data_IF_567832147458
#
_entry.id   IF_567832147458
#
_cell.length_a   1.000
_cell.length_b   1.000
_cell.length_c   1.000
_cell.angle_alpha   90.00
_cell.angle_beta   90.00
_cell.angle_gamma   90.00
#
_symmetry.space_group_name_H-M   'P 1'
#
loop_
_entity.id
_entity.type
_entity.pdbx_description
1 polymer ?
#
# COMPACT_ATOMS: atom_id res chain seq x y z
N UNK A 1 -80.44 -10.91 -18.49
CA UNK A 1 -80.73 -10.39 -20.22
C UNK A 1 -81.18 -8.74 -20.25
N UNK A 2 -81.05 -8.02 -20.62
CA UNK A 2 -80.53 -8.56 -22.62
C UNK A 2 -79.77 -7.76 -23.07
N UNK A 3 -79.21 -8.21 -24.10
CA UNK A 3 -78.62 -7.77 -25.48
C UNK A 3 -77.67 -6.65 -25.50
N UNK A 4 -76.58 -7.14 -26.21
CA UNK A 4 -75.37 -6.36 -26.84
C UNK A 4 -76.24 -5.19 -28.10
N UNK A 5 -75.48 -4.23 -28.62
CA UNK A 5 -75.46 -3.16 -29.80
C UNK A 5 -73.85 -3.21 -29.59
N UNK A 6 -73.09 -3.56 -30.89
CA UNK A 6 -71.92 -2.94 -31.40
C UNK A 6 -72.34 -1.64 -32.10
N UNK A 7 -71.60 -0.30 -32.35
CA UNK A 7 -71.55 0.30 -33.13
C UNK A 7 -69.68 0.37 -33.45
N UNK A 8 -69.21 0.41 -34.00
CA UNK A 8 -68.00 1.11 -34.68
C UNK A 8 -68.26 2.46 -35.55
N UNK A 9 -67.48 3.05 -35.18
CA UNK A 9 -67.24 4.24 -36.05
C UNK A 9 -65.27 4.39 -35.86
N UNK A 10 -64.73 4.71 -36.82
CA UNK A 10 -63.28 4.74 -37.38
C UNK A 10 -63.26 6.49 -37.30
N UNK A 11 -61.86 6.97 -37.02
CA UNK A 11 -60.78 7.84 -36.92
C UNK A 11 -60.67 8.85 -35.84
N UNK A 12 -59.61 9.44 -35.41
CA UNK A 12 -58.79 9.52 -35.78
C UNK A 12 -57.18 9.21 -35.20
N UNK A 13 -56.30 8.63 -35.65
CA UNK A 13 -54.95 8.77 -34.91
C UNK A 13 -54.32 10.07 -35.12
N UNK A 14 -54.24 10.53 -33.68
CA UNK A 14 -53.17 11.10 -33.34
C UNK A 14 -51.81 10.71 -32.61
N UNK A 15 -50.50 10.28 -33.10
CA UNK A 15 -49.53 10.02 -32.64
C UNK A 15 -48.78 10.98 -31.55
N UNK A 16 -48.88 10.55 -30.18
CA UNK A 16 -48.36 11.12 -28.98
C UNK A 16 -47.36 10.63 -28.65
N UNK A 17 -45.64 11.33 -29.49
CA UNK A 17 -44.66 10.46 -29.34
C UNK A 17 -44.63 11.42 -27.44
N UNK A 18 -44.68 9.92 -26.20
CA UNK A 18 -43.99 10.33 -25.58
C UNK A 18 -42.51 9.82 -25.54
N UNK A 19 -41.23 10.50 -24.99
CA UNK A 19 -40.38 10.16 -25.07
C UNK A 19 -39.78 9.84 -23.48
N UNK A 20 -39.59 8.06 -23.33
CA UNK A 20 -39.31 7.50 -21.89
C UNK A 20 -37.76 8.29 -21.43
N UNK A 21 -38.30 8.88 -20.82
CA UNK A 21 -36.70 9.93 -20.17
C UNK A 21 -36.03 8.55 -19.06
N UNK A 22 -35.46 7.50 -19.23
CA UNK A 22 -34.56 6.88 -18.39
C UNK A 22 -33.16 7.90 -18.31
N UNK A 23 -33.16 8.52 -17.32
CA UNK A 23 -31.68 8.47 -16.56
C UNK A 23 -31.75 8.15 -15.36
N UNK A 24 -31.32 7.05 -15.58
CA UNK A 24 -30.49 6.11 -14.06
C UNK A 24 -29.27 7.05 -14.59
N UNK A 25 -29.09 7.76 -13.05
CA UNK A 25 -27.30 8.64 -13.13
C UNK A 25 -27.08 7.21 -12.22
N UNK A 26 -26.75 5.89 -12.63
CA UNK A 26 -25.24 5.47 -12.42
C UNK A 26 -23.81 5.82 -11.75
N UNK A 27 -24.17 6.65 -11.20
CA UNK A 27 -22.43 7.53 -10.29
C UNK A 27 -21.62 6.25 -10.09
N UNK A 28 -21.26 5.93 -11.27
CA UNK A 28 -19.51 5.12 -10.91
C UNK A 28 -18.50 6.11 -10.55
N UNK A 29 -17.51 5.62 -9.95
CA UNK A 29 -16.63 6.42 -9.39
C UNK A 29 -15.77 7.18 -10.94
N UNK A 30 -15.76 8.69 -10.10
CA UNK A 30 -14.77 9.68 -11.37
C UNK A 30 -13.69 8.44 -11.30
N UNK A 31 -13.89 8.80 -13.03
CA UNK A 31 -12.01 8.02 -13.40
C UNK A 31 -11.62 9.88 -13.81
N UNK A 32 -10.38 9.64 -12.85
CA UNK A 32 -9.47 11.27 -13.27
C UNK A 32 -9.32 11.28 -14.19
N UNK A 33 -8.97 12.65 -14.91
CA UNK A 33 -9.09 12.90 -15.83
C UNK A 33 -7.17 12.38 -16.83
N UNK A 34 -7.13 11.95 -17.77
CA UNK A 34 -5.26 11.83 -18.26
C UNK A 34 -5.25 12.80 -18.34
N UNK A 35 -4.01 13.22 -17.73
CA UNK A 35 -2.66 13.86 -17.72
C UNK A 35 -2.56 15.01 -17.04
N UNK A 36 -3.12 14.94 -16.21
CA UNK A 36 -2.73 16.18 -14.77
C UNK A 36 -1.49 15.15 -14.43
N UNK A 37 -0.51 16.53 -14.66
CA UNK A 37 1.17 16.24 -13.37
C UNK A 37 0.96 15.74 -12.56
N UNK A 38 1.07 14.60 -11.91
CA UNK A 38 1.16 14.34 -10.50
C UNK A 38 1.91 15.83 -9.55
N UNK A 39 0.99 15.89 -7.97
CA UNK A 39 2.01 17.18 -7.33
C UNK A 39 4.10 16.47 -7.20
N UNK A 40 4.70 17.63 -7.79
CA UNK A 40 6.03 17.06 -7.44
C UNK A 40 6.10 18.38 -6.39
N UNK A 41 6.37 17.79 -5.45
CA UNK A 41 7.15 16.49 -4.99
C UNK A 41 6.01 15.55 -4.51
N UNK A 42 6.06 14.03 -4.49
CA UNK A 42 5.64 12.88 -3.76
C UNK A 42 4.94 13.46 -2.17
N UNK A 43 3.92 12.58 -1.73
CA UNK A 43 3.55 13.33 -0.82
C UNK A 43 3.93 12.66 0.31
N UNK A 44 4.27 12.37 1.79
CA UNK A 44 4.78 12.05 2.63
C UNK A 44 3.42 11.64 3.72
N UNK A 45 3.52 9.93 3.64
CA UNK A 45 2.29 9.09 4.38
C UNK A 45 3.56 8.59 5.71
N UNK A 46 2.94 9.17 6.98
CA UNK A 46 3.27 8.49 8.06
C UNK A 46 2.08 7.93 9.03
N UNK A 47 0.57 8.50 8.33
CA UNK A 47 -0.41 7.59 8.88
C UNK A 47 -1.37 8.01 7.43
N UNK A 48 -2.02 6.89 7.53
CA UNK A 48 -3.46 6.78 5.93
C UNK A 48 -4.48 7.37 7.05
N UNK A 49 -5.36 8.40 6.64
CA UNK A 49 -6.69 9.15 6.59
C UNK A 49 -8.06 8.32 6.13
N UNK A 50 -8.23 6.95 7.12
CA UNK A 50 -9.07 6.46 6.63
C UNK A 50 -10.56 6.19 7.48
N UNK A 51 -11.92 5.59 7.15
CA UNK A 51 -12.66 5.31 8.30
C UNK A 51 -12.72 3.97 8.53
N UNK A 52 -11.46 2.92 7.72
CA UNK A 52 -12.13 1.79 7.35
C UNK A 52 -10.98 1.35 9.05
N UNK A 53 -11.40 0.02 9.30
CA UNK A 53 -11.55 -0.21 10.50
C UNK A 53 -9.69 -1.32 10.20
N UNK A 54 -8.80 -0.43 10.09
CA UNK A 54 -7.45 -1.17 9.24
C UNK A 54 -6.19 -0.54 10.34
N UNK A 55 -5.37 -1.38 9.95
CA UNK A 55 -3.49 -0.79 10.38
C UNK A 55 -2.98 -1.22 9.45
N UNK A 56 -1.67 -0.99 9.35
CA UNK A 56 -0.55 -1.10 8.37
C UNK A 56 0.94 -1.64 8.69
N UNK A 57 0.95 -3.13 8.09
CA UNK A 57 2.31 -3.57 8.84
C UNK A 57 3.25 -3.34 7.82
N UNK A 58 4.40 -2.83 8.12
CA UNK A 58 5.36 -2.51 7.65
C UNK A 58 6.90 -3.31 8.22
N UNK A 59 7.78 -3.75 7.21
CA UNK A 59 8.83 -4.58 7.89
C UNK A 59 10.05 -3.83 7.20
N UNK A 60 10.96 -3.58 7.48
CA UNK A 60 12.56 -2.93 6.75
C UNK A 60 13.36 -3.70 6.62
N UNK A 61 14.19 -3.48 5.77
CA UNK A 61 15.42 -3.84 5.77
C UNK A 61 16.23 -4.99 4.90
N UNK A 62 15.37 -6.50 5.46
CA UNK A 62 15.22 -7.49 4.90
C UNK A 62 16.34 -8.78 5.48
N UNK A 63 17.62 -8.11 6.25
CA UNK A 63 18.90 -9.13 6.45
C UNK A 63 18.60 -9.93 7.26
N UNK A 64 18.06 -10.37 8.11
CA UNK A 64 17.33 -11.27 8.44
C UNK A 64 15.92 -12.24 8.15
N UNK A 65 16.40 -13.38 7.76
CA UNK A 65 15.09 -14.56 7.08
C UNK A 65 14.31 -15.18 8.20
N UNK A 66 13.50 -14.41 9.21
CA UNK A 66 13.19 -15.41 10.51
C UNK A 66 11.79 -16.56 9.65
N UNK A 67 12.01 -17.81 9.60
CA UNK A 67 10.96 -18.57 9.21
C UNK A 67 9.65 -18.52 10.55
N UNK A 68 9.76 -18.16 11.45
CA UNK A 68 8.46 -18.44 12.25
C UNK A 68 7.79 -17.14 11.76
N UNK A 69 8.43 -16.00 12.08
CA UNK A 69 7.60 -15.08 11.49
C UNK A 69 7.36 -15.04 10.24
N UNK A 70 8.07 -15.47 9.23
CA UNK A 70 7.53 -15.89 7.62
C UNK A 70 6.11 -17.01 7.72
N UNK A 71 6.38 -17.61 8.84
CA UNK A 71 4.83 -18.56 8.98
C UNK A 71 4.07 -17.91 9.17
N UNK A 72 3.80 -17.08 10.62
CA UNK A 72 3.20 -16.12 11.03
C UNK A 72 2.43 -15.27 9.58
N UNK A 73 3.07 -14.56 9.16
CA UNK A 73 2.61 -13.86 8.00
C UNK A 73 1.74 -14.76 7.05
N UNK A 74 2.00 -15.64 6.65
CA UNK A 74 1.30 -16.71 5.44
C UNK A 74 0.25 -17.30 6.23
N UNK A 75 0.24 -18.03 7.51
CA UNK A 75 -0.71 -18.66 8.35
C UNK A 75 -1.67 -17.60 8.69
N UNK A 76 -1.41 -16.59 8.97
CA UNK A 76 -2.24 -15.58 9.33
C UNK A 76 -2.90 -14.68 8.17
N UNK A 77 -2.21 -14.62 6.96
CA UNK A 77 -2.70 -13.92 5.52
C UNK A 77 -2.44 -12.35 5.83
N UNK A 78 -1.26 -12.02 6.29
CA UNK A 78 -1.01 -10.35 6.87
C UNK A 78 -0.64 -10.11 5.50
N UNK A 79 -1.44 -8.98 4.76
CA UNK A 79 -1.16 -8.24 4.24
C UNK A 79 0.34 -7.03 4.81
N UNK A 80 1.22 -7.47 4.72
CA UNK A 80 2.67 -6.76 4.75
C UNK A 80 3.87 -6.11 4.04
N UNK A 81 3.88 -4.75 4.22
CA UNK A 81 4.16 -4.18 3.29
C UNK A 81 6.11 -4.06 3.07
N UNK A 82 6.67 -4.80 2.54
CA UNK A 82 8.33 -4.82 3.11
C UNK A 82 9.14 -4.21 2.29
N UNK A 83 9.66 -2.97 2.69
CA UNK A 83 11.06 -2.36 2.31
C UNK A 83 12.45 -2.86 2.74
N UNK A 84 12.60 -3.32 1.55
CA UNK A 84 13.96 -4.42 1.17
C UNK A 84 14.76 -3.79 0.59
N UNK A 85 16.26 -4.04 1.21
CA UNK A 85 17.23 -3.59 0.29
C UNK A 85 17.57 -4.74 -0.75
N UNK A 86 18.12 -4.59 -2.10
CA UNK A 86 18.28 -5.59 -2.70
C UNK A 86 19.19 -6.51 -2.20
N UNK A 87 20.40 -6.12 -1.50
CA UNK A 87 21.32 -6.93 -1.19
C UNK A 87 20.47 -7.93 -0.09
N UNK A 88 19.35 -7.63 0.33
CA UNK A 88 19.07 -8.84 1.73
C UNK A 88 18.40 -10.04 0.76
N UNK A 89 17.98 -9.88 -0.60
CA UNK A 89 17.53 -11.14 -1.22
C UNK A 89 18.26 -11.30 -1.74
N UNK A 90 19.46 -11.28 -2.07
CA UNK A 90 20.65 -11.90 -2.77
C UNK A 90 21.12 -13.30 -2.33
N UNK A 91 21.29 -13.38 -1.20
CA UNK A 91 21.46 -14.61 -0.89
C UNK A 91 20.51 -15.86 -0.43
N UNK A 92 19.37 -15.25 -0.06
CA UNK A 92 18.05 -15.98 -0.45
C UNK A 92 16.69 -15.28 -0.81
N UNK A 93 16.87 -14.99 -1.93
CA UNK A 93 15.52 -14.85 -2.73
C UNK A 93 13.83 -15.87 -2.50
N UNK A 94 14.08 -16.60 -2.25
CA UNK A 94 13.34 -18.20 -1.91
C UNK A 94 12.57 -17.80 -0.70
N UNK A 95 12.81 -16.97 0.50
CA UNK A 95 12.16 -16.66 1.49
C UNK A 95 11.02 -15.59 1.09
N UNK A 96 11.78 -14.55 0.39
CA UNK A 96 10.96 -13.33 0.04
C UNK A 96 9.71 -13.88 -0.78
N UNK A 97 10.20 -14.80 -2.13
CA UNK A 97 9.04 -15.30 -2.76
C UNK A 97 8.51 -16.18 -2.33
N UNK A 98 8.29 -16.60 -1.28
CA UNK A 98 7.59 -17.26 -0.27
C UNK A 98 6.52 -16.81 0.44
N UNK A 99 6.50 -14.98 0.63
CA UNK A 99 6.15 -14.57 1.34
C UNK A 99 5.13 -13.59 0.12
N UNK A 100 6.01 -13.53 -0.95
CA UNK A 100 4.94 -12.62 -2.18
C UNK A 100 4.26 -13.70 -2.95
N UNK A 101 4.50 -14.90 -3.18
CA UNK A 101 3.34 -16.01 -4.09
C UNK A 101 2.43 -16.40 -2.98
N UNK A 102 2.62 -16.73 -1.72
CA UNK A 102 1.96 -17.73 -0.86
C UNK A 102 1.48 -17.06 0.09
N UNK A 103 1.88 -15.04 0.27
CA UNK A 103 1.12 -14.64 1.39
C UNK A 103 0.17 -13.29 0.58
N UNK A 104 0.35 -12.42 1.42
CA UNK A 104 -0.55 -11.05 1.18
C UNK A 104 1.00 -9.91 1.03
N UNK A 105 2.12 -10.47 1.48
CA UNK A 105 3.24 -9.33 1.21
C UNK A 105 3.48 -8.65 -0.01
N UNK A 106 3.59 -7.52 -0.30
CA UNK A 106 4.31 -6.28 -0.75
C UNK A 106 5.95 -6.10 -0.59
N UNK A 107 6.73 -6.16 -1.84
CA UNK A 107 8.21 -5.55 -1.58
C UNK A 107 7.83 -3.61 -1.97
N UNK A 108 8.23 -3.33 -1.57
CA UNK A 108 8.48 -1.56 -1.34
C UNK A 108 10.47 -1.24 -1.63
N UNK A 109 10.28 -0.21 -1.96
CA UNK A 109 11.78 0.68 -1.77
C UNK A 109 12.60 1.01 -0.10
N UNK A 110 13.63 0.37 -0.27
CA UNK A 110 14.08 0.94 0.50
C UNK A 110 15.69 1.24 0.46
N UNK A 111 16.15 2.12 -0.72
CA UNK A 111 17.05 2.10 -1.71
C UNK A 111 18.22 0.93 -1.92
N UNK A 112 19.31 1.13 -2.48
CA UNK A 112 19.75 0.18 -2.41
C UNK A 112 20.93 -0.24 -1.20
N UNK A 113 21.70 0.53 -0.93
CA UNK A 113 22.39 0.09 0.25
C UNK A 113 22.14 1.14 1.68
N UNK A 114 21.16 1.60 1.96
CA UNK A 114 20.91 2.01 3.21
C UNK A 114 21.40 3.51 3.52
N UNK A 115 22.09 4.61 2.61
CA UNK A 115 22.43 5.78 3.31
C UNK A 115 21.40 6.96 3.23
N UNK A 116 21.89 7.48 4.07
CA UNK A 116 20.82 8.66 4.29
C UNK A 116 20.87 9.50 3.03
N UNK A 117 19.82 9.32 2.34
CA UNK A 117 19.48 10.10 1.07
C UNK A 117 19.79 11.64 0.81
N UNK A 118 19.59 12.38 2.38
CA UNK A 118 19.47 13.65 2.33
C UNK A 118 21.05 14.50 1.96
N UNK A 119 22.05 13.48 2.52
CA UNK A 119 23.51 14.31 2.14
C UNK A 119 23.87 13.66 0.70
N UNK A 120 23.25 13.00 0.29
CA UNK A 120 23.97 12.85 -1.38
C UNK A 120 23.24 13.70 -2.47
N UNK A 121 24.12 13.68 -3.59
CA UNK A 121 23.84 14.31 -4.44
C UNK A 121 22.59 14.06 -5.56
N UNK A 122 22.28 14.58 -6.40
CA UNK A 122 21.44 14.38 -7.25
C UNK A 122 21.21 13.05 -7.99
N UNK A 123 22.60 12.29 -8.46
CA UNK A 123 23.18 11.30 -9.11
C UNK A 123 23.23 10.24 -7.82
N UNK A 124 23.89 10.48 -7.05
CA UNK A 124 23.70 9.16 -5.72
C UNK A 124 22.55 9.25 -5.18
N UNK A 125 21.12 10.11 -5.08
CA UNK A 125 19.86 9.80 -4.77
C UNK A 125 18.95 9.13 -5.64
N UNK A 126 19.08 9.17 -6.88
CA UNK A 126 19.24 8.74 -8.10
C UNK A 126 19.39 6.76 -8.59
N UNK A 127 20.71 7.37 -8.04
CA UNK A 127 21.17 5.31 -8.19
C UNK A 127 20.34 4.63 -7.17
N UNK A 128 20.72 5.64 -6.11
CA UNK A 128 19.95 4.14 -4.67
C UNK A 128 18.26 4.29 -4.79
N UNK A 129 18.05 5.49 -5.54
CA UNK A 129 16.15 5.09 -5.68
C UNK A 129 15.63 4.31 -6.50
N UNK A 130 16.22 4.89 -7.78
CA UNK A 130 16.36 3.75 -9.34
C UNK A 130 16.76 2.97 -9.49
N UNK A 131 17.74 2.37 -8.69
CA UNK A 131 18.79 1.23 -8.46
C UNK A 131 18.07 0.10 -8.32
N UNK A 132 17.55 0.39 -7.35
CA UNK A 132 16.13 -0.26 -5.98
C UNK A 132 15.22 -0.60 -6.80
N UNK A 133 14.62 -0.13 -7.46
CA UNK A 133 13.43 -0.15 -7.88
C UNK A 133 13.87 -1.24 -9.03
N UNK A 134 14.27 -0.61 -9.58
CA UNK A 134 14.80 -1.60 -11.04
C UNK A 134 15.07 -2.95 -10.59
N UNK A 135 16.43 -3.29 -9.57
CA UNK A 135 15.71 -4.37 -9.27
C UNK A 135 15.21 -5.00 -8.58
N UNK A 136 14.30 -4.74 -7.72
CA UNK A 136 12.98 -5.86 -7.55
C UNK A 136 11.91 -5.83 -8.43
N UNK A 137 12.06 -4.83 -9.57
CA UNK A 137 10.86 -5.30 -10.61
C UNK A 137 11.92 -6.45 -11.37
N UNK A 138 12.91 -6.58 -11.43
CA UNK A 138 13.66 -7.98 -12.02
C UNK A 138 13.61 -9.07 -11.36
N UNK A 139 13.73 -8.67 -9.63
CA UNK A 139 13.64 -9.88 -9.24
C UNK A 139 11.94 -10.30 -8.62
N UNK A 140 11.69 -9.50 -8.82
CA UNK A 140 9.71 -10.15 -8.20
C UNK A 140 8.78 -9.93 -9.39
N UNK A 141 9.58 -9.33 -10.61
CA UNK A 141 8.21 -8.82 -11.28
C UNK A 141 6.44 -7.89 -11.23
N UNK A 142 7.10 -7.48 -9.94
CA UNK A 142 6.28 -6.24 -9.41
C UNK A 142 7.03 -5.33 -9.04
N UNK A 143 7.31 -3.96 -9.29
CA UNK A 143 7.83 -2.79 -9.20
C UNK A 143 7.51 -1.97 -7.93
N UNK A 144 8.05 -1.45 -7.21
CA UNK A 144 7.53 -1.14 -5.54
C UNK A 144 6.82 0.63 -6.05
N UNK A 145 6.33 0.85 -5.62
CA UNK A 145 5.50 1.64 -5.74
C UNK A 145 5.22 2.93 -4.45
N UNK A 146 6.42 2.09 -3.13
CA UNK A 146 6.18 2.93 -2.25
C UNK A 146 7.65 3.22 -2.48
N UNK A 147 8.23 4.50 -1.31
CA UNK A 147 9.78 4.42 -0.77
C UNK A 147 9.22 4.82 0.69
N UNK A 148 10.52 4.29 1.18
CA UNK A 148 10.85 4.59 2.59
C UNK A 148 12.41 4.91 2.66
N UNK A 149 12.28 6.06 2.99
CA UNK A 149 13.97 6.59 3.31
C UNK A 149 14.37 6.11 4.24
N UNK A 150 15.91 5.35 4.10
CA UNK A 150 16.34 4.83 4.93
C UNK A 150 16.45 6.10 6.44
N UNK A 151 16.40 5.42 7.77
CA UNK A 151 16.55 6.42 8.83
C UNK A 151 15.10 7.24 9.11
N UNK A 152 14.17 7.05 7.82
CA UNK A 152 13.25 8.02 8.00
C UNK A 152 13.44 9.51 7.64
N UNK A 153 14.38 10.04 7.04
CA UNK A 153 15.76 10.58 6.81
C UNK A 153 15.14 11.39 5.61
N UNK A 154 14.20 12.49 5.21
CA UNK A 154 13.86 13.08 3.72
C UNK A 154 14.05 14.43 3.87
N UNK A 155 14.38 14.96 2.28
CA UNK A 155 14.00 16.68 2.14
C UNK A 155 13.48 16.26 1.13
N UNK A 156 12.93 17.89 0.12
CA UNK A 156 12.02 17.81 -1.30
C UNK A 156 12.95 17.38 -1.83
N UNK A 157 14.49 16.79 -2.07
CA UNK A 157 15.36 16.34 -2.84
C UNK A 157 15.08 14.69 -3.25
N UNK A 158 14.84 14.39 -1.55
CA UNK A 158 14.61 12.71 -1.92
C UNK A 158 13.08 12.77 -2.22
N UNK A 159 12.65 13.87 -2.51
CA UNK A 159 10.79 13.86 -2.38
C UNK A 159 10.99 13.37 -4.09
N UNK A 160 11.13 14.78 -4.56
CA UNK A 160 11.69 14.46 -6.07
C UNK A 160 12.03 13.62 -6.86
N UNK A 161 13.34 12.87 -6.29
CA UNK A 161 13.94 11.59 -6.64
C UNK A 161 13.10 10.72 -6.57
N UNK A 162 12.18 10.39 -5.77
CA UNK A 162 11.28 9.51 -5.14
C UNK A 162 9.92 9.50 -6.46
N UNK A 163 9.63 10.59 -7.01
CA UNK A 163 8.64 10.59 -8.00
C UNK A 163 9.63 10.22 -9.44
N UNK A 164 10.56 10.64 -9.57
CA UNK A 164 11.51 10.48 -10.75
C UNK A 164 11.88 9.24 -10.80
N UNK A 165 11.90 8.44 -10.01
CA UNK A 165 11.31 7.14 -9.65
C UNK A 165 10.72 6.18 -9.69
N UNK A 166 9.61 6.79 -9.86
CA UNK A 166 8.29 6.39 -10.12
C UNK A 166 7.40 5.66 -8.94
N UNK A 167 8.18 6.21 -7.74
CA UNK A 167 7.39 6.15 -6.23
C UNK A 167 6.44 7.03 -6.42
N UNK A 168 4.89 6.68 -5.26
CA UNK A 168 3.78 7.43 -5.47
C UNK A 168 3.58 7.61 -3.70
N UNK A 169 4.69 7.58 -2.78
CA UNK A 169 4.64 8.54 -1.69
C UNK A 169 6.33 7.75 -1.74
N UNK A 170 6.70 9.16 -0.31
CA UNK A 170 7.38 8.64 1.04
C UNK A 170 6.63 8.19 2.11
N UNK A 171 7.17 6.97 2.77
CA UNK A 171 6.12 6.09 3.59
C UNK A 171 7.54 6.20 4.98
N UNK A 172 6.55 6.79 5.90
CA UNK A 172 7.20 7.18 7.14
C UNK A 172 6.18 6.07 8.37
N UNK A 173 6.43 6.06 9.45
CA UNK A 173 5.73 5.27 10.11
C UNK A 173 4.94 6.38 11.45
N UNK A 174 3.86 5.33 11.97
CA UNK A 174 3.12 6.27 13.31
C UNK A 174 3.78 6.02 14.61
N UNK A 175 4.09 4.41 14.40
CA UNK A 175 5.07 3.81 15.42
C UNK A 175 5.77 2.76 15.33
N UNK A 176 6.80 2.80 15.85
CA UNK A 176 8.29 1.67 15.58
C UNK A 176 8.24 0.69 16.76
N UNK A 177 7.35 -0.42 16.26
CA UNK A 177 7.72 -1.19 17.42
C UNK A 177 8.54 -2.48 17.41
N UNK A 178 9.67 -2.15 16.56
CA UNK A 178 11.12 -2.71 17.25
C UNK A 178 11.85 -2.74 17.75
N UNK A 179 11.76 -3.90 18.67
CA UNK A 179 12.86 -4.22 20.34
C UNK A 179 14.23 -4.63 19.26
N UNK A 180 14.93 -3.73 19.65
CA UNK A 180 16.56 -3.47 19.66
C UNK A 180 16.98 -3.85 20.91
N UNK A 181 18.48 -4.55 20.40
CA UNK A 181 18.78 -5.40 21.89
C UNK A 181 17.73 -6.20 22.75
N UNK A 182 17.81 -5.12 24.25
CA UNK A 182 17.49 -5.41 25.14
C UNK A 182 16.28 -4.33 25.46
N UNK A 183 16.13 -3.63 24.88
CA UNK A 183 14.90 -2.64 24.86
C UNK A 183 13.59 -2.79 23.77
N UNK A 184 12.59 -3.23 24.42
CA UNK A 184 11.36 -3.00 23.73
C UNK A 184 9.93 -1.83 23.84
N UNK A 185 10.12 -1.69 23.02
CA UNK A 185 9.12 -0.13 23.07
C UNK A 185 7.66 -0.04 23.92
N UNK A 186 7.26 0.74 24.39
CA UNK A 186 5.65 0.21 24.42
C UNK A 186 4.68 0.20 23.27
N UNK A 187 4.20 -0.69 23.81
CA UNK A 187 3.12 -1.04 22.66
C UNK A 187 1.63 -0.17 23.01
N UNK A 188 1.19 0.80 22.02
CA UNK A 188 0.24 2.11 22.25
C UNK A 188 -1.15 1.56 21.53
N UNK A 189 -2.17 1.97 22.14
CA UNK A 189 -3.53 1.80 21.99
C UNK A 189 -3.69 2.28 20.37
N UNK A 190 -3.64 1.10 19.13
CA UNK A 190 -3.61 1.78 17.64
C UNK A 190 -4.81 1.72 17.21
N UNK A 191 -4.83 3.06 16.18
CA UNK A 191 -5.92 3.61 15.80
C UNK A 191 -5.90 3.03 14.03
N UNK A 192 -7.22 3.29 13.65
CA UNK A 192 -7.55 3.34 12.14
C UNK A 192 -6.50 3.86 10.93
N UNK A 193 -6.11 3.50 10.74
CA UNK A 193 -4.93 4.56 9.56
C UNK A 193 -3.42 4.47 10.31
N UNK A 194 -3.32 3.62 11.35
CA UNK A 194 -1.82 3.56 11.84
C UNK A 194 -0.68 2.20 10.87
N UNK A 195 0.73 3.50 10.43
CA UNK A 195 1.18 2.72 9.93
C UNK A 195 2.72 2.24 10.96
N UNK A 196 2.62 0.83 11.35
CA UNK A 196 3.71 0.12 11.74
C UNK A 196 4.96 -0.14 11.16
N UNK A 197 6.17 0.59 11.67
CA UNK A 197 7.44 -0.10 11.30
C UNK A 197 7.69 -1.52 12.52
N UNK A 198 8.48 -2.32 11.65
CA UNK A 198 9.33 -3.29 12.62
C UNK A 198 10.26 -3.86 11.71
N UNK A 199 11.51 -4.28 11.94
CA UNK A 199 12.24 -4.49 11.08
C UNK A 199 12.92 -6.60 10.87
N UNK A 200 13.70 -6.93 9.87
CA UNK A 200 13.72 -7.91 9.52
C UNK A 200 15.38 -8.17 10.54
N UNK A 201 15.13 -8.35 12.00
CA UNK A 201 15.65 -8.64 12.72
C UNK A 201 15.25 -10.03 13.35
N UNK A 202 16.40 -10.44 14.85
CA UNK A 202 15.94 -11.46 15.66
C UNK A 202 15.13 -11.42 16.05
N UNK A 203 14.17 -10.46 16.43
CA UNK A 203 12.74 -10.18 17.37
C UNK A 203 11.66 -10.37 16.27
N UNK A 204 11.46 -10.06 15.45
CA UNK A 204 10.35 -10.11 14.30
C UNK A 204 9.09 -10.95 14.65
N UNK A 205 9.56 -12.00 14.40
CA UNK A 205 8.36 -12.87 14.77
C UNK A 205 7.64 -12.54 16.48
N UNK A 206 8.51 -11.55 17.23
CA UNK A 206 7.92 -11.29 18.48
C UNK A 206 7.26 -10.02 18.53
N UNK A 207 7.81 -9.31 17.63
CA UNK A 207 7.58 -7.35 17.50
C UNK A 207 6.13 -7.50 16.44
N UNK A 208 6.28 -8.44 15.40
CA UNK A 208 4.83 -8.83 14.88
C UNK A 208 4.08 -9.14 14.96
N UNK A 209 4.13 -10.47 16.93
CA UNK A 209 2.95 -11.06 17.64
C UNK A 209 2.29 -9.76 17.83
N UNK A 210 3.15 -8.76 18.83
CA UNK A 210 2.52 -7.91 19.41
C UNK A 210 1.96 -6.39 18.76
N UNK A 211 2.32 -6.38 17.41
CA UNK A 211 1.65 -5.86 16.69
C UNK A 211 0.58 -5.98 16.20
N UNK A 212 0.04 -7.64 15.95
CA UNK A 212 -0.86 -8.04 15.53
C UNK A 212 -1.81 -8.64 16.82
N UNK A 213 -1.30 -8.27 18.25
CA UNK A 213 -2.35 -8.26 19.24
C UNK A 213 -2.93 -7.04 19.71
N UNK A 214 -1.74 -6.20 19.33
CA UNK A 214 -2.35 -4.43 19.35
C UNK A 214 -3.80 -4.72 19.00
N UNK A 215 -3.38 -5.03 17.38
CA UNK A 215 -4.77 -4.49 16.26
C UNK A 215 -5.71 -5.30 16.72
N UNK A 216 -5.79 -6.34 16.99
CA UNK A 216 -7.08 -7.14 17.53
C UNK A 216 -7.50 -6.79 18.55
N UNK A 217 -6.77 -6.07 19.63
CA UNK A 217 -7.41 -5.50 20.83
C UNK A 217 -8.10 -4.03 20.67
N UNK A 218 -7.23 -3.66 19.62
CA UNK A 218 -8.52 -2.13 19.04
C UNK A 218 -9.37 -2.24 17.94
N UNK A 219 -9.93 -3.82 17.67
CA UNK A 219 -10.66 -4.45 16.85
C UNK A 219 -10.13 -3.87 14.65
N UNK A 220 -9.09 -3.47 15.00
CA UNK A 220 -8.49 -3.01 13.60
C UNK A 220 -7.96 -4.35 13.05
N UNK A 221 -7.60 -4.62 11.61
CA UNK A 221 -7.28 -6.00 10.36
C UNK A 221 -6.02 -5.03 9.53
N UNK A 222 -4.90 -5.69 9.82
CA UNK A 222 -3.74 -5.64 8.58
C UNK A 222 -4.63 -5.39 7.54
N UNK A 223 -4.06 -3.99 6.56
CA UNK A 223 -4.61 -3.90 5.26
C UNK A 223 -3.08 -3.79 4.41
N UNK A 224 -3.42 -4.26 3.12
CA UNK A 224 -2.37 -3.73 1.60
C UNK A 224 -2.24 -2.19 2.02
N UNK A 225 -1.16 -1.95 2.47
CA UNK A 225 -0.49 -0.24 2.57
C UNK A 225 -0.89 0.56 0.91
N UNK A 226 -0.25 0.18 0.12
CA UNK A 226 -0.18 0.70 -1.02
C UNK A 226 -1.65 0.46 -2.07
N UNK A 227 -2.75 0.20 -1.50
CA UNK A 227 -3.87 0.22 -1.87
C UNK A 227 -4.99 1.24 -1.13
N UNK A 228 -4.21 2.17 0.30
CA UNK A 228 -4.74 3.03 0.56
C UNK A 228 -3.86 4.22 0.35
N UNK A 229 -2.58 4.30 -0.10
CA UNK A 229 -1.91 5.63 -0.42
C UNK A 229 -2.04 5.82 -1.85
N UNK A 230 -2.97 7.55 -2.33
CA UNK A 230 -3.24 7.51 -3.35
C UNK A 230 -2.35 7.08 -4.84
N UNK A 231 -2.93 6.80 -6.18
CA UNK A 231 -2.38 6.85 -6.73
C UNK A 231 -1.90 8.24 -7.54
#
# INVERSE_FOLDING_TARGET
MPRLRLRHALRAALAALVPFALLGAVTGPAHAAPGAAWPEPVPVVSHVETTDPVVFITIDDGWFHDPAAAKLLLDRRVPASLFLLPGAYSYDSGYFHTLLNQGRSRVENHTVNHPDLTTLDAAGRRAEVCGARDQHLAQFGDGPRLLRPPYGAFDENTRTAARACGAKALVTWTYDLTTWGQWTPPTPTLKAGDIILLHFNETLEQDLKRALDAAEAAGLNPAPLREYVPE
#
